data_IF_578941014037
#
_entry.id   IF_578941014037
#
_cell.length_a   1.000
_cell.length_b   1.000
_cell.length_c   1.000
_cell.angle_alpha   90.00
_cell.angle_beta   90.00
_cell.angle_gamma   90.00
#
_symmetry.space_group_name_H-M   'P 1'
#
loop_
_entity.id
_entity.type
_entity.pdbx_description
1 polymer ?
#
# COMPACT_ATOMS: atom_id res chain seq x y z
N UNK A 1 18.95 -20.53 -26.96
CA UNK A 1 18.59 -18.85 -26.42
C UNK A 1 17.87 -18.21 -26.24
N UNK A 2 17.30 -17.75 -25.40
CA UNK A 2 16.04 -16.93 -25.94
C UNK A 2 16.16 -15.54 -26.57
N UNK A 3 15.75 -15.16 -27.99
CA UNK A 3 15.70 -14.01 -28.38
C UNK A 3 15.66 -12.53 -27.64
N UNK A 4 16.90 -11.69 -26.81
CA UNK A 4 16.43 -10.80 -26.41
C UNK A 4 15.45 -10.40 -26.66
N UNK A 5 14.57 -9.67 -28.40
CA UNK A 5 13.83 -9.08 -28.33
C UNK A 5 12.14 -9.83 -28.29
N UNK A 6 12.63 -10.83 -28.34
CA UNK A 6 11.15 -11.95 -27.70
C UNK A 6 10.83 -11.38 -26.38
N UNK A 7 12.53 -11.43 -25.72
CA UNK A 7 11.74 -11.17 -23.88
C UNK A 7 11.67 -10.16 -23.68
N UNK A 8 11.81 -8.86 -24.32
CA UNK A 8 11.82 -7.37 -23.73
C UNK A 8 10.27 -7.10 -24.02
N UNK A 9 9.45 -8.01 -25.24
CA UNK A 9 8.31 -7.99 -25.08
C UNK A 9 7.66 -8.83 -24.48
N UNK A 10 7.63 -9.54 -23.99
CA UNK A 10 6.82 -10.39 -23.16
C UNK A 10 7.07 -9.63 -22.10
N UNK A 11 8.30 -9.20 -21.56
CA UNK A 11 8.24 -8.01 -20.35
C UNK A 11 7.80 -7.15 -20.49
N UNK A 12 7.19 -6.55 -21.35
CA UNK A 12 6.60 -5.44 -21.45
C UNK A 12 5.08 -5.69 -21.66
N UNK A 13 4.73 -6.49 -22.20
CA UNK A 13 3.42 -6.71 -22.44
C UNK A 13 3.08 -7.62 -20.66
N UNK A 14 3.77 -8.19 -19.87
CA UNK A 14 3.56 -8.70 -18.66
C UNK A 14 3.23 -7.52 -17.71
N UNK A 15 3.84 -6.46 -17.81
CA UNK A 15 3.89 -4.99 -17.07
C UNK A 15 2.71 -4.69 -17.51
N UNK A 16 2.12 -4.01 -18.63
CA UNK A 16 1.34 -3.44 -18.97
C UNK A 16 0.17 -3.97 -18.50
N UNK A 17 0.00 -5.56 -18.63
CA UNK A 17 -1.31 -6.50 -17.98
C UNK A 17 -1.47 -5.69 -16.70
N UNK A 18 -0.28 -6.49 -16.14
CA UNK A 18 -0.22 -5.84 -14.33
C UNK A 18 -0.90 -4.72 -13.83
N UNK A 19 0.00 -3.67 -14.93
CA UNK A 19 -0.89 -2.36 -14.35
C UNK A 19 -1.97 -2.20 -14.67
N UNK A 20 -2.83 -2.37 -15.53
CA UNK A 20 -4.04 -2.83 -16.26
C UNK A 20 -5.06 -3.20 -15.28
N UNK A 21 -4.58 -4.06 -14.84
CA UNK A 21 -5.48 -5.02 -14.32
C UNK A 21 -4.83 -5.17 -12.37
N UNK A 22 -4.27 -4.71 -12.33
CA UNK A 22 -3.62 -4.97 -10.62
C UNK A 22 -3.51 -3.24 -9.83
N UNK A 23 -4.80 -3.54 -8.77
CA UNK A 23 -3.78 -2.06 -7.60
C UNK A 23 -3.61 -2.69 -6.33
N UNK A 24 -2.47 -2.73 -5.75
CA UNK A 24 -1.66 -2.56 -5.04
C UNK A 24 -1.82 -1.82 -3.60
N UNK A 25 -2.61 -1.65 -2.59
CA UNK A 25 -2.04 -0.54 -1.35
C UNK A 25 -0.70 -1.71 -0.32
N UNK A 26 -0.24 -0.37 -0.66
CA UNK A 26 1.32 -0.59 0.81
C UNK A 26 0.47 0.10 2.24
N UNK A 27 0.81 -0.24 3.20
CA UNK A 27 0.83 -0.15 4.70
C UNK A 27 2.12 -0.37 4.98
N UNK A 28 2.20 0.40 6.31
CA UNK A 28 3.16 -0.59 7.78
C UNK A 28 2.33 -1.09 8.51
N UNK A 29 2.84 -1.61 9.19
CA UNK A 29 2.56 -2.22 10.54
C UNK A 29 2.72 -1.79 11.52
N UNK A 30 3.47 -0.56 11.23
CA UNK A 30 4.31 -0.41 12.84
C UNK A 30 3.88 1.63 12.64
N UNK A 31 2.82 2.20 13.60
CA UNK A 31 2.47 3.46 13.57
C UNK A 31 3.29 4.06 14.26
N UNK A 32 4.40 3.61 15.56
CA UNK A 32 5.38 3.95 16.04
C UNK A 32 6.71 4.34 15.25
N UNK A 33 6.77 4.06 13.99
CA UNK A 33 7.74 4.43 12.81
C UNK A 33 8.54 5.79 12.76
N UNK A 34 9.70 5.78 13.38
CA UNK A 34 10.31 7.09 13.50
C UNK A 34 10.44 7.59 11.70
N UNK A 35 11.29 6.36 10.93
CA UNK A 35 11.73 6.74 9.87
C UNK A 35 10.31 6.90 9.32
N UNK A 36 9.24 6.29 9.25
CA UNK A 36 8.12 6.53 8.29
C UNK A 36 7.73 7.78 8.61
N UNK A 37 7.55 8.68 9.61
CA UNK A 37 7.39 9.65 10.40
C UNK A 37 7.77 10.90 9.19
N UNK A 38 9.19 10.53 9.16
CA UNK A 38 10.39 11.42 8.41
C UNK A 38 10.11 11.30 7.00
N UNK A 39 10.01 9.81 6.52
CA UNK A 39 9.97 10.41 5.43
C UNK A 39 8.75 10.21 4.00
N UNK A 40 7.37 9.94 4.94
CA UNK A 40 6.48 9.60 4.36
C UNK A 40 5.24 10.29 5.53
N UNK A 41 5.09 11.13 6.29
CA UNK A 41 4.29 11.86 7.30
C UNK A 41 4.89 13.39 6.96
N UNK A 42 5.61 13.96 6.16
CA UNK A 42 6.02 15.28 6.38
C UNK A 42 6.97 15.85 7.41
N UNK A 43 8.27 14.81 7.80
CA UNK A 43 8.83 15.25 8.35
C UNK A 43 7.94 15.58 9.97
N UNK A 44 7.07 14.62 9.88
CA UNK A 44 5.98 14.56 11.45
C UNK A 44 5.16 15.19 11.65
N UNK A 45 4.76 16.08 10.02
CA UNK A 45 3.48 16.97 10.18
C UNK A 45 2.02 16.53 9.61
N UNK A 46 2.22 15.22 9.08
CA UNK A 46 1.10 14.29 8.28
C UNK A 46 0.31 13.89 9.56
N UNK A 47 -0.28 13.16 8.81
CA UNK A 47 -1.35 11.63 9.20
C UNK A 47 -1.13 10.13 9.08
N UNK A 48 -0.99 9.43 10.24
CA UNK A 48 -1.11 8.23 9.65
C UNK A 48 -2.99 7.16 10.12
N UNK A 49 -2.88 6.69 9.50
CA UNK A 49 -4.93 6.10 8.95
C UNK A 49 -4.76 4.91 9.03
N UNK A 50 -5.22 4.78 10.91
CA UNK A 50 -5.00 3.11 11.00
C UNK A 50 -6.64 2.86 10.95
N UNK A 51 -6.91 1.14 9.97
CA UNK A 51 -7.64 0.65 9.39
C UNK A 51 -7.87 -0.44 10.57
N UNK A 52 -9.50 -0.68 10.18
CA UNK A 52 -10.23 -2.24 10.69
C UNK A 52 -9.61 -3.08 9.24
N UNK A 53 -9.00 -4.43 9.35
CA UNK A 53 -8.39 -4.97 8.64
C UNK A 53 -8.83 -5.75 8.02
N UNK A 54 -10.46 -6.21 9.16
CA UNK A 54 -11.38 -6.67 8.56
C UNK A 54 -12.40 -5.87 7.17
N UNK A 55 -12.56 -5.20 7.86
CA UNK A 55 -13.41 -4.37 6.66
C UNK A 55 -12.34 -4.06 5.68
N UNK A 56 -11.38 -3.85 5.76
CA UNK A 56 -10.10 -3.14 4.64
C UNK A 56 -10.23 -4.50 3.61
N UNK A 57 -9.89 -5.62 4.33
CA UNK A 57 -9.82 -7.01 3.46
C UNK A 57 -11.27 -7.31 2.80
N UNK A 58 -12.38 -7.35 3.05
CA UNK A 58 -13.03 -7.59 2.21
C UNK A 58 -13.05 -6.52 0.89
N UNK A 59 -13.15 -5.40 1.14
CA UNK A 59 -13.17 -4.27 0.32
C UNK A 59 -12.14 -4.30 -0.78
N UNK A 60 -10.85 -4.69 -0.33
CA UNK A 60 -9.23 -4.28 -1.43
C UNK A 60 -9.05 -5.83 -1.69
N UNK A 61 -9.48 -6.82 -1.11
CA UNK A 61 -8.73 -8.34 -1.20
C UNK A 61 -7.74 -8.79 -0.63
N UNK A 62 -6.92 -9.41 -0.71
CA UNK A 62 -5.86 -10.18 -0.79
C UNK A 62 -4.72 -9.21 -0.16
N UNK A 63 -3.65 -9.71 0.59
CA UNK A 63 -2.60 -9.06 1.18
C UNK A 63 -1.65 -9.79 1.74
N UNK A 64 -0.68 -9.81 2.38
CA UNK A 64 0.45 -10.35 2.95
C UNK A 64 1.58 -9.52 2.97
N UNK A 65 2.24 -9.64 4.31
CA UNK A 65 3.72 -9.64 4.81
C UNK A 65 4.31 -9.38 3.51
N UNK A 66 5.59 -8.05 3.30
CA UNK A 66 6.73 -7.90 1.99
C UNK A 66 7.88 -8.60 2.81
N UNK A 67 8.45 -9.30 1.74
CA UNK A 67 9.81 -10.05 1.92
C UNK A 67 10.59 -9.27 1.61
N UNK A 68 11.55 -8.99 2.53
CA UNK A 68 12.97 -7.85 2.61
C UNK A 68 14.33 -8.77 1.96
N UNK A 69 14.84 -8.78 0.97
CA UNK A 69 15.85 -9.39 0.23
C UNK A 69 16.81 -8.37 -0.05
N UNK A 70 18.28 -9.33 0.08
CA UNK A 70 19.44 -8.64 -0.89
C UNK A 70 19.57 -8.55 -2.01
N UNK A 71 18.57 -9.54 -2.95
CA UNK A 71 18.83 -9.62 -4.50
C UNK A 71 17.32 -9.74 -4.43
N UNK A 72 16.45 -8.45 -5.51
CA UNK A 72 14.56 -9.30 -5.63
C UNK A 72 15.13 -10.45 -6.49
N UNK A 73 13.90 -11.15 -6.80
CA UNK A 73 13.62 -12.48 -7.60
C UNK A 73 13.43 -12.11 -8.57
N UNK A 74 13.98 -12.86 -9.76
CA UNK A 74 14.07 -13.04 -11.17
C UNK A 74 12.35 -13.27 -11.38
N UNK A 75 12.02 -12.44 -12.48
CA UNK A 75 10.68 -13.20 -12.87
C UNK A 75 11.25 -13.95 -14.14
N UNK A 76 10.74 -15.68 -14.27
CA UNK A 76 11.11 -16.76 -15.39
C UNK A 76 10.13 -16.73 -15.60
N UNK A 77 9.81 -15.87 -17.03
CA UNK A 77 8.57 -16.40 -18.14
C UNK A 77 8.64 -17.75 -18.61
N UNK A 78 9.41 -18.76 -18.00
CA UNK A 78 9.03 -20.10 -18.64
C UNK A 78 8.79 -20.68 -17.92
N UNK A 79 9.44 -21.04 -16.01
CA UNK A 79 8.93 -21.52 -15.22
C UNK A 79 7.73 -20.89 -14.32
N UNK A 80 8.33 -19.88 -13.90
CA UNK A 80 7.38 -19.32 -13.29
C UNK A 80 5.24 -19.50 -14.05
N UNK A 81 4.63 -19.75 -12.52
CA UNK A 81 3.45 -19.62 -12.97
C UNK A 81 2.88 -18.34 -13.06
N UNK A 82 1.69 -18.01 -13.46
CA UNK A 82 0.98 -16.55 -13.15
C UNK A 82 1.34 -15.83 -11.42
N UNK A 83 0.74 -17.13 -10.63
CA UNK A 83 0.55 -16.28 -9.14
C UNK A 83 2.27 -16.00 -8.84
N UNK A 84 3.26 -16.99 -8.60
CA UNK A 84 4.66 -16.76 -8.82
C UNK A 84 4.80 -15.59 -9.59
N UNK A 85 4.89 -15.25 -10.39
CA UNK A 85 5.02 -14.05 -11.01
C UNK A 85 4.58 -12.74 -10.35
N UNK A 86 3.38 -13.30 -10.01
CA UNK A 86 2.76 -12.20 -9.19
C UNK A 86 3.11 -12.20 -7.58
N UNK A 87 3.59 -13.34 -6.82
CA UNK A 87 4.24 -13.04 -5.92
C UNK A 87 5.12 -12.49 -5.37
N UNK A 88 6.15 -12.77 -6.86
CA UNK A 88 7.59 -11.54 -7.13
C UNK A 88 7.11 -10.41 -7.21
N UNK A 89 6.00 -10.08 -7.61
CA UNK A 89 6.16 -8.51 -8.29
C UNK A 89 5.46 -7.91 -6.94
N UNK A 90 4.82 -8.74 -6.37
CA UNK A 90 3.91 -7.54 -5.25
C UNK A 90 4.44 -7.98 -3.94
N UNK A 91 5.33 -8.88 -3.52
CA UNK A 91 5.61 -8.92 -1.88
C UNK A 91 7.13 -8.96 -1.73
N UNK A 92 8.10 -8.72 -2.67
CA UNK A 92 9.08 -8.88 -2.56
C UNK A 92 9.95 -7.52 -2.75
N UNK A 93 10.71 -6.96 -1.33
CA UNK A 93 11.32 -5.23 -1.46
C UNK A 93 12.89 -5.63 -1.53
N UNK A 94 13.64 -4.61 -1.54
CA UNK A 94 15.36 -4.65 -1.15
C UNK A 94 15.24 -4.60 0.51
N UNK A 95 15.76 -5.40 1.09
CA UNK A 95 16.36 -4.78 2.29
C UNK A 95 16.68 -3.63 3.34
N UNK A 96 16.81 -3.09 2.13
CA UNK A 96 17.26 -1.28 2.71
C UNK A 96 15.65 -0.85 3.14
N UNK A 97 14.65 -1.27 2.59
CA UNK A 97 13.39 -1.09 2.70
C UNK A 97 12.77 -1.57 4.13
N UNK A 98 13.47 -2.30 4.76
CA UNK A 98 12.77 -3.30 5.48
C UNK A 98 12.27 -2.10 7.25
N UNK A 99 12.79 -1.16 7.27
CA UNK A 99 12.02 -0.11 8.04
C UNK A 99 10.67 0.09 7.97
N UNK A 100 10.44 0.00 6.73
CA UNK A 100 9.05 0.23 6.49
C UNK A 100 7.71 -0.37 7.01
N UNK A 101 8.06 -1.90 7.13
CA UNK A 101 7.31 -3.47 7.98
C UNK A 101 6.33 -3.09 7.45
N UNK A 102 6.50 -3.35 5.71
CA UNK A 102 5.16 -3.03 4.87
C UNK A 102 4.23 -4.17 4.49
N UNK A 103 3.32 -4.07 4.51
CA UNK A 103 2.24 -4.89 4.34
C UNK A 103 1.61 -4.44 2.93
N UNK A 104 1.31 -5.02 2.20
CA UNK A 104 0.29 -4.85 0.83
C UNK A 104 -0.74 -5.79 1.20
N UNK A 105 -1.75 -5.05 0.53
CA UNK A 105 -3.02 -5.32 -0.15
C UNK A 105 -3.19 -5.23 -1.67
N UNK A 106 -3.65 -6.41 -2.48
CA UNK A 106 -3.58 -5.78 -4.04
C UNK A 106 -5.35 -6.74 -4.01
N UNK A 107 -5.47 -5.97 -4.99
CA UNK A 107 -6.82 -6.50 -5.69
C UNK A 107 -6.56 -6.36 -7.69
N UNK A 108 -7.04 -7.91 -7.96
CA UNK A 108 -6.92 -8.01 -9.15
C UNK A 108 -8.38 -7.55 -10.14
N UNK A 109 -8.46 -6.71 -10.89
CA UNK A 109 -10.09 -7.43 -11.84
C UNK A 109 -9.66 -7.73 -13.67
N UNK A 110 -10.87 -8.15 -13.37
CA UNK A 110 -11.21 -8.92 -14.57
C UNK A 110 -10.82 -8.53 -15.87
N UNK A 111 -10.97 -7.41 -15.88
CA UNK A 111 -10.66 -6.15 -17.45
C UNK A 111 -9.69 -5.26 -16.95
N UNK A 112 -9.28 -4.04 -18.11
CA UNK A 112 -8.45 -3.40 -17.87
C UNK A 112 -9.08 -2.68 -17.08
N UNK A 113 -8.90 -1.47 -16.26
CA UNK A 113 -9.57 -0.89 -14.88
C UNK A 113 -9.25 0.15 -15.23
N UNK A 114 -10.44 0.75 -15.33
CA UNK A 114 -10.37 2.36 -15.09
C UNK A 114 -9.86 3.27 -14.35
N UNK A 115 -9.70 4.42 -13.89
CA UNK A 115 -9.15 5.56 -12.89
C UNK A 115 -10.11 5.48 -11.85
N UNK A 116 -11.06 5.55 -11.59
CA UNK A 116 -12.72 5.36 -11.25
C UNK A 116 -13.04 4.50 -10.52
N UNK A 117 -12.71 3.13 -11.12
CA UNK A 117 -12.56 1.44 -10.75
C UNK A 117 -11.72 1.04 -9.86
N UNK A 118 -10.62 2.02 -9.66
CA UNK A 118 -9.29 1.92 -8.65
C UNK A 118 -9.92 3.10 -7.12
N UNK A 119 -10.96 3.49 -7.52
CA UNK A 119 -11.62 4.40 -6.64
C UNK A 119 -12.56 3.40 -5.33
N UNK A 120 -11.56 2.72 -4.86
CA UNK A 120 -12.50 2.12 -3.89
C UNK A 120 -13.05 2.70 -2.27
N UNK A 121 -14.64 2.47 -3.02
CA UNK A 121 -14.97 3.25 -1.20
C UNK A 121 -14.90 2.27 -0.04
N UNK A 122 -14.26 3.12 1.23
CA UNK A 122 -14.13 2.26 2.84
C UNK A 122 -15.44 2.61 3.32
N UNK A 123 -16.20 2.32 4.00
CA UNK A 123 -17.33 1.93 4.77
C UNK A 123 -16.59 3.06 5.73
N UNK A 124 -17.32 4.04 6.59
CA UNK A 124 -16.71 4.80 7.43
C UNK A 124 -16.02 4.20 8.67
N UNK A 125 -16.64 3.34 9.01
CA UNK A 125 -16.02 2.17 10.21
C UNK A 125 -15.09 1.72 9.82
N UNK A 126 -14.09 2.06 8.79
CA UNK A 126 -13.16 1.33 8.33
C UNK A 126 -11.82 1.73 8.69
N UNK A 127 -11.78 3.15 9.00
CA UNK A 127 -11.11 3.83 9.91
C UNK A 127 -11.22 3.73 11.02
N UNK A 128 -10.32 3.56 12.09
CA UNK A 128 -10.78 3.32 13.66
C UNK A 128 -9.69 4.15 14.72
N UNK A 129 -8.26 4.52 13.27
CA UNK A 129 -7.52 5.26 14.41
C UNK A 129 -7.13 6.43 12.70
N UNK A 130 -6.45 7.48 13.64
CA UNK A 130 -5.94 8.94 13.29
C UNK A 130 -4.97 9.66 14.28
N UNK A 131 -3.63 9.44 13.53
CA UNK A 131 -2.75 9.83 14.41
C UNK A 131 -2.43 11.00 13.85
N UNK A 132 -2.18 11.79 14.59
CA UNK A 132 -1.48 13.29 14.22
C UNK A 132 0.10 13.45 14.36
N UNK A 133 0.97 13.62 13.20
CA UNK A 133 2.20 14.12 13.55
C UNK A 133 2.62 14.89 14.72
N UNK A 134 3.37 14.67 15.69
CA UNK A 134 3.88 15.55 16.31
C UNK A 134 4.29 17.02 16.22
N UNK A 135 4.80 17.22 15.07
CA UNK A 135 5.31 18.32 14.22
C UNK A 135 4.21 19.37 13.45
N UNK A 136 2.92 18.82 13.29
CA UNK A 136 1.60 19.31 12.63
C UNK A 136 1.24 20.52 12.90
N UNK A 137 1.19 21.66 12.26
CA UNK A 137 0.55 22.96 12.73
C UNK A 137 -0.44 22.61 13.33
N UNK A 138 -0.37 23.66 14.54
CA UNK A 138 -1.90 23.89 15.38
C UNK A 138 -3.27 24.15 14.59
N UNK A 139 -3.20 24.69 13.64
CA UNK A 139 -4.35 25.36 12.35
C UNK A 139 -4.86 24.01 11.97
N UNK A 140 -4.44 23.45 10.91
CA UNK A 140 -4.35 21.82 10.48
C UNK A 140 -4.61 20.83 11.27
N UNK A 141 -4.17 20.78 12.57
CA UNK A 141 -4.30 19.73 13.99
C UNK A 141 -5.80 19.91 14.03
N UNK A 142 -6.54 21.10 14.25
CA UNK A 142 -7.77 21.43 14.73
C UNK A 142 -8.77 21.12 13.65
N UNK A 143 -8.52 21.19 12.03
CA UNK A 143 -8.46 21.13 11.16
C UNK A 143 -9.50 19.02 10.57
N UNK A 144 -8.05 18.64 10.73
CA UNK A 144 -7.81 17.34 10.60
C UNK A 144 -9.07 16.72 12.19
N UNK A 145 -8.83 17.27 12.96
CA UNK A 145 -9.65 16.79 13.94
C UNK A 145 -11.33 17.44 14.00
N UNK A 146 -11.57 18.43 13.25
CA UNK A 146 -13.16 19.03 12.88
C UNK A 146 -13.76 17.42 11.73
N UNK A 147 -12.86 17.43 10.66
CA UNK A 147 -13.18 16.63 9.54
C UNK A 147 -13.34 15.11 10.29
N UNK A 148 -12.40 14.54 10.99
CA UNK A 148 -12.48 13.24 11.76
C UNK A 148 -13.64 13.31 12.08
N UNK A 149 -14.01 13.97 13.33
CA UNK A 149 -15.19 13.82 14.05
C UNK A 149 -16.47 14.12 13.49
N UNK A 150 -16.57 14.74 11.98
CA UNK A 150 -17.75 14.90 11.21
C UNK A 150 -17.79 13.38 10.60
N UNK A 151 -16.74 12.88 10.08
CA UNK A 151 -17.01 11.81 8.55
C UNK A 151 -16.79 10.17 9.44
N UNK A 152 -15.63 10.28 10.41
CA UNK A 152 -15.05 9.29 11.11
C UNK A 152 -15.57 9.12 12.91
N UNK A 153 -16.58 9.06 13.55
CA UNK A 153 -17.34 9.97 14.70
C UNK A 153 -16.62 8.50 15.78
N UNK A 154 -16.39 7.31 15.24
CA UNK A 154 -15.81 6.37 15.77
C UNK A 154 -14.35 5.66 15.87
N UNK A 155 -13.84 7.07 15.00
CA UNK A 155 -12.26 7.05 14.87
C UNK A 155 -11.32 7.65 16.05
N UNK A 156 -10.31 6.35 17.05
CA UNK A 156 -9.98 7.17 17.81
C UNK A 156 -8.67 8.30 17.26
N UNK A 157 -9.05 9.68 17.39
CA UNK A 157 -7.66 10.53 17.07
C UNK A 157 -6.89 10.73 18.30
N UNK A 158 -5.37 10.38 18.24
CA UNK A 158 -4.13 10.49 18.50
C UNK A 158 -3.25 11.58 18.50
N UNK A 159 -2.76 12.16 19.42
CA UNK A 159 -1.75 13.41 19.08
C UNK A 159 -0.07 12.69 19.67
N UNK A 160 0.48 12.18 18.66
CA UNK A 160 1.90 12.28 18.77
C UNK A 160 2.55 13.25 19.73
N UNK A 161 3.19 12.75 20.83
CA UNK A 161 3.83 14.21 21.83
C UNK A 161 5.53 13.78 21.69
#
# INVERSE_FOLDING_TARGET
>A
MANPKRLSNLIEEYNQEFNNRFGVLSMTADCNNDEMWFKYGDEFKGVCIGFDTSLLFERVGGGGEVQYVEELPIIDFVKDDFKSRHVKNIYYKEIKWSFEKEYRLHKMWQHNVTNDERNIELPTNCIVKIILGEKMPLQDREEIKQIARINYPNAEIIENH
#
